data_IF_214919329826
#
_entry.id   IF_214919329826
#
_cell.length_a   1.000
_cell.length_b   1.000
_cell.length_c   1.000
_cell.angle_alpha   90.00
_cell.angle_beta   90.00
_cell.angle_gamma   90.00
#
_symmetry.space_group_name_H-M   'P 1'
#
loop_
_entity.id
_entity.type
_entity.pdbx_description
1 polymer ?
#
# COMPACT_ATOMS: atom_id res chain seq x y z
N UNK A 1 2.68 1.91 15.35
CA UNK A 1 2.08 2.71 14.67
C UNK A 1 0.31 2.23 14.96
N UNK A 2 -0.31 3.65 15.65
CA UNK A 2 -1.67 3.45 16.26
C UNK A 2 -2.10 3.41 14.98
N UNK A 3 -2.30 4.58 14.21
CA UNK A 3 -3.05 4.90 13.01
C UNK A 3 -2.41 4.61 11.44
N UNK A 4 -3.48 3.62 10.87
CA UNK A 4 -3.26 3.45 9.22
C UNK A 4 -2.97 5.46 8.36
N UNK A 5 -1.75 5.96 8.17
CA UNK A 5 -1.92 7.22 8.02
C UNK A 5 -2.00 7.32 6.08
N UNK A 6 -1.88 5.73 5.45
CA UNK A 6 -1.79 5.58 3.90
C UNK A 6 -2.61 4.32 3.37
N UNK A 7 -2.87 4.57 2.28
CA UNK A 7 -3.78 3.16 1.89
C UNK A 7 -3.50 2.97 0.30
N UNK A 8 -4.00 1.81 -0.12
CA UNK A 8 -3.97 1.48 -1.46
C UNK A 8 -4.56 0.15 -2.10
N UNK A 9 -4.73 -0.05 -3.48
CA UNK A 9 -5.74 -1.28 -3.49
C UNK A 9 -4.41 -2.25 -4.01
N UNK A 10 -5.02 -3.40 -3.62
CA UNK A 10 -4.08 -4.64 -4.06
C UNK A 10 -4.74 -4.99 -5.13
N UNK A 11 -3.38 -5.60 -6.09
CA UNK A 11 -3.97 -5.62 -6.84
C UNK A 11 -3.40 -7.22 -7.80
N UNK A 12 -3.17 -7.98 -6.59
CA UNK A 12 -2.42 -9.36 -6.82
C UNK A 12 -0.60 -9.66 -6.92
N UNK A 13 -0.50 -10.45 -7.06
CA UNK A 13 1.05 -10.84 -7.07
C UNK A 13 1.87 -10.12 -5.42
N UNK A 14 1.53 -9.63 -5.17
CA UNK A 14 2.32 -9.00 -3.44
C UNK A 14 2.08 -7.27 -4.16
N UNK A 15 1.43 -6.73 -4.47
CA UNK A 15 1.66 -5.77 -5.50
C UNK A 15 0.26 -4.91 -5.24
N UNK A 16 0.33 -3.75 -5.02
CA UNK A 16 -0.94 -2.65 -5.00
C UNK A 16 -0.55 -1.45 -5.35
N UNK A 17 -1.15 -0.57 -5.75
CA UNK A 17 -1.33 0.74 -6.23
C UNK A 17 -2.05 2.05 -4.99
N UNK A 18 -1.13 3.13 -5.14
CA UNK A 18 -1.39 3.81 -4.48
C UNK A 18 -0.63 5.12 -4.67
N UNK A 19 -1.40 6.65 -4.40
CA UNK A 19 -0.78 7.87 -4.93
C UNK A 19 0.50 7.55 -3.74
N UNK A 20 1.99 7.72 -4.09
CA UNK A 20 2.76 7.94 -3.37
C UNK A 20 3.07 8.90 -2.64
N UNK A 21 3.22 8.79 -1.44
CA UNK A 21 3.71 10.30 -0.93
C UNK A 21 5.31 10.38 -0.42
N UNK A 22 6.08 9.39 -1.17
CA UNK A 22 7.25 9.35 -0.77
C UNK A 22 8.34 10.24 -1.83
N UNK A 23 9.43 9.69 -2.18
CA UNK A 23 9.92 10.46 -3.80
C UNK A 23 9.29 10.47 -4.99
N UNK A 24 8.23 9.76 -5.69
CA UNK A 24 7.78 9.38 -6.73
C UNK A 24 6.80 10.80 -6.64
N UNK A 25 6.03 10.98 -5.66
CA UNK A 25 4.65 11.56 -5.62
C UNK A 25 3.54 12.02 -6.71
N UNK A 26 3.61 10.51 -7.30
CA UNK A 26 2.15 10.59 -8.08
C UNK A 26 1.63 8.81 -8.04
N UNK A 27 0.83 8.99 -8.77
CA UNK A 27 0.10 7.30 -9.06
C UNK A 27 1.71 6.14 -9.41
N UNK A 28 1.41 4.93 -8.93
CA UNK A 28 2.13 4.24 -8.93
C UNK A 28 2.12 2.58 -8.54
N UNK A 29 2.49 1.93 -8.73
CA UNK A 29 2.47 0.44 -8.00
C UNK A 29 3.77 -0.25 -7.49
N UNK A 30 3.35 -0.42 -5.64
CA UNK A 30 5.06 -0.71 -5.31
C UNK A 30 4.07 -2.24 -5.10
N UNK A 31 5.82 -3.25 -4.67
CA UNK A 31 5.43 -4.44 -3.96
C UNK A 31 5.22 -4.19 -2.53
N UNK A 32 3.99 -4.89 -1.79
CA UNK A 32 3.42 -4.83 0.00
C UNK A 32 4.93 -5.69 0.27
N UNK A 33 5.48 -6.24 -0.39
CA UNK A 33 6.86 -7.50 0.18
C UNK A 33 8.38 -6.79 0.07
N UNK A 34 8.01 -5.61 0.00
CA UNK A 34 9.64 -4.59 -0.37
C UNK A 34 9.53 -3.35 -0.19
N UNK A 35 10.66 -3.09 0.44
CA UNK A 35 10.99 -1.68 1.24
C UNK A 35 10.57 -1.27 2.29
N UNK A 36 9.89 -0.32 2.52
CA UNK A 36 9.36 -0.04 4.31
C UNK A 36 7.72 -0.15 4.43
N UNK A 37 7.05 -0.99 2.82
CA UNK A 37 5.55 -1.45 3.10
C UNK A 37 5.42 -2.54 3.90
N UNK A 38 6.33 -3.90 4.31
CA UNK A 38 6.12 -4.75 4.90
C UNK A 38 6.06 -4.45 6.39
N UNK A 39 6.90 -3.14 6.94
CA UNK A 39 6.85 -2.55 8.40
C UNK A 39 6.04 -2.33 8.97
N UNK A 40 5.45 -1.65 7.69
CA UNK A 40 4.28 -0.50 8.11
C UNK A 40 2.77 -1.07 7.61
N UNK A 41 2.51 -2.49 7.27
CA UNK A 41 1.50 -2.96 7.11
C UNK A 41 0.88 -3.51 7.77
N UNK A 42 -0.35 -2.27 8.21
CA UNK A 42 -1.52 -2.82 9.34
C UNK A 42 -2.39 -4.12 9.28
N UNK A 43 -3.20 -3.79 7.63
CA UNK A 43 -3.99 -5.13 7.53
C UNK A 43 -4.45 -4.44 6.46
N UNK A 44 -5.89 -5.63 5.91
CA UNK A 44 -6.33 -5.25 4.17
C UNK A 44 -8.01 -5.28 4.85
N UNK A 45 -8.77 -4.79 3.60
CA UNK A 45 -10.60 -4.67 3.95
C UNK A 45 -10.80 -4.86 2.59
N UNK A 46 -11.50 -5.79 2.64
CA UNK A 46 -12.35 -5.94 0.85
C UNK A 46 -14.23 -4.98 1.44
N UNK A 47 -14.22 -4.39 0.45
CA UNK A 47 -15.17 -3.45 0.17
C UNK A 47 -16.04 -4.06 -0.90
N UNK A 48 -15.61 -4.67 -2.13
CA UNK A 48 -16.44 -5.67 -2.88
C UNK A 48 -17.44 -6.74 -2.18
N UNK A 49 -18.60 -6.45 -2.78
CA UNK A 49 -19.10 -7.84 -2.75
C UNK A 49 -18.79 -8.86 -3.44
#
# INVERSE_FOLDING_TARGET
FKDPYHVGIYIGGGEFIHASSGTNMKVVISSLDSGRYPTRYYGARRILK
#
